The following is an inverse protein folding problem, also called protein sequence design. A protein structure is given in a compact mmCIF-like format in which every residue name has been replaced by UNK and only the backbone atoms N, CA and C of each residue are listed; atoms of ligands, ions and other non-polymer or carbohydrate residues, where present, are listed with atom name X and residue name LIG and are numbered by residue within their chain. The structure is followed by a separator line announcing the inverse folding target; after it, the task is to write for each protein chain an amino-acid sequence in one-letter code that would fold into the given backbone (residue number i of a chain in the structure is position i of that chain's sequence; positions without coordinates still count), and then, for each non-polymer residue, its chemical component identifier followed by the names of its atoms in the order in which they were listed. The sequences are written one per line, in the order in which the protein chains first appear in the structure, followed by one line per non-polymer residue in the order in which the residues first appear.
data_IF_489029719856
#
_entry.id   IF_489029719856
#
_cell.length_a   1.000
_cell.length_b   1.000
_cell.length_c   1.000
_cell.angle_alpha   90.00
_cell.angle_beta   90.00
_cell.angle_gamma   90.00
#
_symmetry.space_group_name_H-M   'P 1'
#
loop_
_entity.id
_entity.type
_entity.pdbx_description
1 polymer ?
#
# COMPACT_ATOMS: atom_id res chain seq x y z
N UNK A 1 -7.83 0.45 -23.05
CA UNK A 1 -7.72 1.78 -22.72
C UNK A 1 -6.36 2.37 -22.62
N UNK A 2 -5.86 3.91 -22.80
CA UNK A 2 -4.76 4.19 -22.07
C UNK A 2 -4.83 4.76 -21.00
N UNK A 3 -4.17 4.70 -19.69
CA UNK A 3 -4.21 5.21 -18.45
C UNK A 3 -2.85 5.35 -17.88
N UNK A 4 -2.77 6.95 -18.22
CA UNK A 4 -1.50 7.64 -17.99
C UNK A 4 -0.52 7.07 -19.09
N UNK A 5 0.63 6.27 -18.65
CA UNK A 5 1.35 5.81 -19.11
C UNK A 5 1.07 4.37 -19.57
N UNK A 6 0.12 3.52 -19.14
CA UNK A 6 -0.30 1.84 -18.86
C UNK A 6 -1.62 1.85 -19.99
N UNK A 7 -1.13 1.23 -21.11
CA UNK A 7 -1.97 0.54 -21.58
C UNK A 7 -3.10 -0.72 -20.98
N UNK A 8 -4.12 -0.56 -20.64
CA UNK A 8 -4.80 -1.62 -20.19
C UNK A 8 -5.99 -1.92 -21.41
N UNK A 9 -6.50 -3.26 -21.26
CA UNK A 9 -7.70 -3.64 -22.03
C UNK A 9 -8.53 -3.67 -20.99
N UNK A 10 -9.14 -2.29 -21.30
CA UNK A 10 -10.48 -1.58 -20.42
C UNK A 10 -11.01 -1.15 -21.32
N UNK A 11 -12.60 -0.75 -21.20
CA UNK A 11 -13.55 0.21 -21.75
C UNK A 11 -13.21 1.03 -21.00
N UNK A 12 -13.23 2.69 -21.29
CA UNK A 12 -13.57 3.63 -21.19
C UNK A 12 -14.63 3.95 -20.60
N UNK A 13 -15.03 4.41 -19.42
CA UNK A 13 -16.17 4.90 -19.36
C UNK A 13 -17.51 3.64 -19.53
N UNK A 14 -17.52 2.45 -19.28
CA UNK A 14 -18.54 1.77 -19.39
C UNK A 14 -19.59 1.68 -18.50
N UNK A 15 -20.96 1.25 -18.46
CA UNK A 15 -21.62 0.85 -17.61
C UNK A 15 -21.14 0.30 -16.48
N UNK A 16 -21.51 0.55 -15.43
CA UNK A 16 -21.24 -0.35 -14.37
C UNK A 16 -21.52 -1.75 -14.61
N UNK A 17 -21.06 -2.99 -14.29
CA UNK A 17 -22.05 -4.36 -14.46
C UNK A 17 -21.77 -4.69 -12.98
N UNK A 18 -23.11 -5.13 -12.26
CA UNK A 18 -23.59 -5.69 -11.09
C UNK A 18 -24.45 -5.25 -9.83
N UNK A 19 -23.99 -5.47 -8.73
CA UNK A 19 -24.66 -5.05 -7.47
C UNK A 19 -24.04 -5.52 -6.17
N UNK A 20 -23.79 -4.85 -5.43
CA UNK A 20 -23.39 -5.56 -4.05
C UNK A 20 -21.57 -5.80 -4.28
N UNK A 21 -20.98 -4.91 -5.38
CA UNK A 21 -19.68 -5.25 -5.53
C UNK A 21 -18.76 -4.79 -4.17
N UNK A 22 -17.77 -5.77 -4.14
CA UNK A 22 -16.94 -5.53 -3.27
C UNK A 22 -15.71 -3.99 -3.77
N UNK A 23 -15.40 -3.09 -2.51
CA UNK A 23 -14.40 -2.73 -3.29
C UNK A 23 -13.11 -2.72 -2.63
N UNK A 24 -12.37 -2.44 -3.63
CA UNK A 24 -10.65 -2.57 -2.71
C UNK A 24 -9.90 -1.09 -2.66
N UNK A 25 -9.44 -0.45 -1.89
CA UNK A 25 -8.47 0.94 -2.49
C UNK A 25 -7.32 0.69 -2.25
N UNK A 26 -6.45 1.35 -3.17
CA UNK A 26 -5.53 0.99 -3.67
C UNK A 26 -4.07 2.47 -3.06
N UNK A 27 -3.44 1.94 -2.33
CA UNK A 27 -2.15 3.24 -1.84
C UNK A 27 -1.07 2.82 -2.18
N UNK A 28 -0.75 4.02 -3.48
CA UNK A 28 0.30 3.90 -3.99
C UNK A 28 1.95 3.92 -3.29
N UNK A 29 3.07 3.62 -3.37
CA UNK A 29 4.13 3.64 -2.47
C UNK A 29 4.22 5.74 -2.72
N UNK A 30 5.65 5.98 -1.48
CA UNK A 30 6.23 7.13 -1.65
C UNK A 30 6.59 7.66 -3.11
N UNK A 31 6.30 9.08 -3.63
CA UNK A 31 6.28 9.65 -4.62
C UNK A 31 5.65 8.97 -6.26
N UNK A 32 4.66 7.50 -5.91
CA UNK A 32 4.22 6.65 -7.11
C UNK A 32 2.82 7.29 -7.44
N UNK A 33 2.03 6.92 -8.25
CA UNK A 33 0.34 7.36 -8.57
C UNK A 33 -0.43 6.15 -8.71
N UNK A 34 -1.31 6.75 -9.33
CA UNK A 34 -2.89 5.97 -9.35
C UNK A 34 -2.49 3.88 -10.26
N UNK A 35 -1.16 4.50 -11.34
CA UNK A 35 -1.54 3.15 -11.81
C UNK A 35 -0.20 2.97 -11.44
N UNK A 36 0.91 2.84 -10.49
CA UNK A 36 1.75 1.76 -9.88
C UNK A 36 1.21 0.53 -9.60
N UNK A 37 -0.19 0.16 -10.07
CA UNK A 37 -0.26 -1.28 -9.61
C UNK A 37 -1.57 -1.94 -10.38
N UNK A 38 -1.31 -1.15 -11.68
CA UNK A 38 -2.71 -1.08 -12.95
C UNK A 38 -2.57 -2.27 -13.18
N UNK A 39 -1.68 -3.73 -13.18
CA UNK A 39 -2.00 -5.09 -13.63
C UNK A 39 -3.07 -5.39 -12.32
N UNK A 40 -2.78 -5.41 -10.97
CA UNK A 40 -3.58 -5.84 -9.96
C UNK A 40 -5.29 -5.51 -10.03
N UNK A 41 -4.77 -3.65 -10.33
CA UNK A 41 -6.54 -2.98 -10.54
C UNK A 41 -7.23 -3.86 -11.80
N UNK A 42 -7.07 -4.39 -12.61
CA UNK A 42 -7.30 -5.29 -13.93
C UNK A 42 -7.65 -6.66 -13.00
N UNK A 43 -6.70 -7.59 -12.54
CA UNK A 43 -6.92 -8.37 -11.60
C UNK A 43 -8.23 -8.33 -10.88
N UNK A 44 -8.30 -7.54 -9.75
CA UNK A 44 -9.56 -7.21 -9.01
C UNK A 44 -10.53 -7.14 -9.94
N UNK A 45 -10.79 -6.13 -10.63
CA UNK A 45 -11.69 -5.61 -11.64
C UNK A 45 -12.14 -7.00 -12.33
N UNK A 46 -11.77 -7.58 -12.92
CA UNK A 46 -12.17 -9.14 -13.59
C UNK A 46 -12.68 -9.80 -13.21
N UNK A 47 -11.98 -9.81 -11.62
CA UNK A 47 -12.93 -11.00 -10.12
C UNK A 47 -14.16 -10.31 -9.91
N UNK A 48 -14.48 -8.66 -10.90
CA UNK A 48 -16.00 -8.44 -9.93
C UNK A 48 -16.01 -7.64 -9.08
N UNK A 49 -14.39 -6.74 -8.69
CA UNK A 49 -14.15 -5.62 -7.43
C UNK A 49 -14.60 -4.28 -8.20
N UNK A 50 -14.87 -3.50 -7.32
CA UNK A 50 -15.31 -1.90 -7.81
C UNK A 50 -13.57 -1.88 -7.19
N UNK A 51 -12.55 -1.04 -7.50
CA UNK A 51 -11.14 -0.45 -7.78
C UNK A 51 -10.76 0.98 -7.62
N UNK A 52 -10.78 1.22 -6.51
CA UNK A 52 -10.71 2.78 -6.23
C UNK A 52 -8.79 3.31 -5.95
N UNK A 53 -8.33 3.66 -7.05
CA UNK A 53 -6.64 4.02 -7.24
C UNK A 53 -6.51 6.34 -6.14
N UNK A 54 -6.64 6.32 -5.30
CA UNK A 54 -6.02 7.85 -5.00
C UNK A 54 -4.71 8.11 -5.37
N UNK A 55 -4.46 9.42 -5.80
CA UNK A 55 -3.60 9.83 -6.41
C UNK A 55 -3.15 11.00 -5.02
N UNK A 56 -2.38 10.24 -3.54
CA UNK A 56 -2.09 11.05 -2.66
C UNK A 56 -0.81 12.60 -3.04
N UNK A 57 -2.51 13.73 -2.74
CA UNK A 57 -1.88 14.82 -2.64
C UNK A 57 -0.60 15.14 -1.73
N UNK A 58 0.50 16.15 -2.16
CA UNK A 58 1.52 16.33 -1.55
C UNK A 58 2.67 14.67 -1.54
N UNK A 59 2.23 13.65 -1.88
CA UNK A 59 3.31 12.92 -1.64
C UNK A 59 2.71 11.99 -3.18
N UNK A 60 3.39 12.09 -4.57
CA UNK A 60 2.95 11.60 -5.68
C UNK A 60 3.78 12.09 -6.83
N UNK A 61 4.15 11.75 -8.10
CA UNK A 61 5.06 12.01 -8.99
C UNK A 61 5.10 13.55 -9.61
N UNK A 62 4.06 13.35 -9.44
CA UNK A 62 3.51 15.20 -9.83
C UNK A 62 3.93 16.72 -8.74
N UNK A 63 3.75 15.97 -7.78
CA UNK A 63 2.92 16.81 -6.63
C UNK A 63 4.40 16.39 -4.99
N UNK A 64 5.27 16.59 -4.50
CA UNK A 64 5.79 16.12 -3.56
C UNK A 64 6.03 17.34 -2.35
N UNK A 65 4.90 18.04 -2.55
CA UNK A 65 4.98 19.24 -1.42
C UNK A 65 5.04 18.45 -0.05
N UNK A 66 4.50 17.85 0.05
CA UNK A 66 4.37 16.97 1.88
C UNK A 66 5.46 16.25 1.77
N UNK A 67 7.19 16.02 1.50
CA UNK A 67 7.97 15.24 1.72
C UNK A 67 8.59 16.19 2.62
N UNK A 68 8.89 15.48 3.84
CA UNK A 68 9.68 15.48 5.06
C UNK A 68 8.52 16.44 6.24
N UNK A 69 7.40 16.63 5.83
CA UNK A 69 6.19 16.78 6.84
C UNK A 69 6.23 15.67 7.97
N UNK A 70 5.69 15.88 9.09
CA UNK A 70 5.72 14.58 9.61
C UNK A 70 4.19 14.30 9.59
N UNK A 71 3.01 15.07 9.01
CA UNK A 71 1.91 15.06 9.26
C UNK A 71 1.88 13.77 7.41
N UNK A 72 2.78 13.77 7.05
CA UNK A 72 2.68 12.63 5.38
C UNK A 72 1.65 11.76 5.81
N UNK A 73 2.35 11.16 6.81
CA UNK A 73 1.41 9.20 7.14
C UNK A 73 0.21 9.79 7.59
N UNK A 74 -0.09 10.49 8.47
CA UNK A 74 -1.53 10.86 8.80
C UNK A 74 -2.18 11.65 7.64
N UNK A 75 -1.96 12.67 6.99
CA UNK A 75 -2.43 13.10 5.44
C UNK A 75 -3.39 11.35 4.87
N UNK A 76 -1.89 11.02 4.66
CA UNK A 76 -2.21 9.86 3.17
C UNK A 76 -3.49 9.07 4.06
N UNK A 77 -3.19 8.29 5.35
CA UNK A 77 -3.89 7.75 6.08
C UNK A 77 -5.82 8.31 5.85
N UNK A 78 -5.67 9.41 5.81
CA UNK A 78 -7.02 10.61 6.03
C UNK A 78 -7.59 9.99 4.72
N UNK A 79 -6.56 10.58 3.65
CA UNK A 79 -7.23 10.37 2.26
C UNK A 79 -7.32 9.29 1.73
N UNK A 80 -7.07 7.72 2.26
CA UNK A 80 -7.38 6.41 1.82
C UNK A 80 -9.15 6.30 2.66
N UNK A 81 -9.22 7.04 3.74
CA UNK A 81 -10.24 6.84 4.20
C UNK A 81 -11.29 7.54 3.57
N UNK A 82 -11.27 8.91 3.16
CA UNK A 82 -12.02 9.85 2.53
C UNK A 82 -12.20 9.36 1.51
N UNK A 83 -11.26 8.04 0.43
CA UNK A 83 -11.26 7.83 -0.52
C UNK A 83 -12.74 6.70 -1.07
N UNK A 84 -12.40 6.11 0.55
CA UNK A 84 -13.63 5.00 0.62
C UNK A 84 -14.89 5.96 0.74
N UNK A 85 -15.27 6.59 1.95
CA UNK A 85 -15.99 7.45 2.26
C UNK A 85 -16.90 8.04 0.51
N UNK A 86 -15.92 9.30 0.02
CA UNK A 86 -16.58 8.97 -1.69
C UNK A 86 -17.45 8.21 -2.55
N UNK A 87 -16.26 7.14 -2.56
CA UNK A 87 -16.72 5.73 -3.11
C UNK A 87 -17.91 5.15 -3.09
N UNK A 88 -18.27 5.37 -1.32
CA UNK A 88 -19.89 4.64 -0.88
C UNK A 88 -20.70 5.75 -0.99
N UNK A 89 -20.78 7.13 -0.89
CA UNK A 89 -21.80 8.02 -0.70
C UNK A 89 -21.49 8.73 -1.73
N UNK A 90 -20.51 8.97 -2.99
CA UNK A 90 -20.80 10.16 -3.51
C UNK A 90 -20.83 10.15 -5.03
N UNK A 91 -19.89 8.49 -5.45
CA UNK A 91 -19.43 8.09 -6.53
C UNK A 91 -20.26 8.22 -7.18
N UNK A 92 -20.69 7.98 -8.76
CA UNK A 92 -22.30 8.41 -9.59
C UNK A 92 -22.35 6.46 -9.48
N UNK A 93 -21.65 5.64 -8.96
CA UNK A 93 -21.88 4.23 -8.68
C UNK A 93 -21.80 3.65 -7.53
N UNK A 94 -22.16 4.54 -6.72
CA UNK A 94 -22.20 4.19 -5.18
C UNK A 94 -23.09 2.83 -5.01
N UNK A 95 -24.26 3.35 -5.02
CA UNK A 95 -25.17 2.61 -5.26
C UNK A 95 -25.00 0.76 -5.60
N UNK A 96 -23.96 0.75 -6.26
CA UNK A 96 -23.48 -0.74 -6.82
C UNK A 96 -22.62 -1.50 -6.10
N UNK A 97 -22.09 -0.84 -4.86
CA UNK A 97 -20.83 -1.09 -4.02
C UNK A 97 -21.24 -1.44 -2.69
N UNK A 98 -20.88 -2.85 -2.06
CA UNK A 98 -21.63 -3.14 -0.95
C UNK A 98 -20.52 -2.88 0.34
N UNK A 99 -20.95 -1.50 1.69
CA UNK A 99 -20.38 -1.11 2.32
C UNK A 99 -19.56 -1.96 3.12
N UNK A 100 -20.18 -3.12 3.10
CA UNK A 100 -19.81 -4.42 4.30
C UNK A 100 -18.80 -4.83 3.64
N UNK A 101 -18.34 -4.96 2.52
CA UNK A 101 -17.05 -5.77 1.51
C UNK A 101 -16.05 -4.75 1.04
N UNK A 102 -15.49 -4.14 2.25
CA UNK A 102 -14.02 -3.01 1.64
C UNK A 102 -13.05 -3.81 1.95
N UNK A 103 -12.34 -3.98 1.00
CA UNK A 103 -10.51 -4.34 1.57
C UNK A 103 -9.99 -2.74 1.14
N UNK A 104 -8.12 -3.47 1.09
CA UNK A 104 -7.53 -2.24 1.30
C UNK A 104 -6.06 -2.92 1.04
N UNK A 105 -5.53 -2.27 -0.38
CA UNK A 105 -4.12 -2.76 -0.87
C UNK A 105 -3.36 -1.70 -0.47
N UNK A 106 -1.74 -2.11 -0.05
CA UNK A 106 -1.36 -1.15 -0.20
C UNK A 106 0.50 -1.28 -0.39
N UNK A 107 1.58 -0.28 -1.06
CA UNK A 107 2.54 -0.83 -1.29
C UNK A 107 3.55 0.27 -1.42
N UNK A 108 4.74 0.10 -0.22
CA UNK A 108 6.05 0.93 0.58
C UNK A 108 5.24 1.63 1.81
N UNK A 109 5.08 3.06 1.34
CA UNK A 109 4.43 4.14 2.29
C UNK A 109 2.87 3.63 2.19
N UNK A 110 1.96 3.31 0.84
CA UNK A 110 0.94 3.06 0.88
C UNK A 110 0.49 1.41 1.84
N UNK A 111 1.66 0.74 1.98
CA UNK A 111 1.90 -0.46 2.80
C UNK A 111 1.28 -0.33 4.16
N UNK A 112 2.13 0.77 4.68
CA UNK A 112 2.30 1.82 5.93
C UNK A 112 0.81 2.42 6.20
N UNK A 113 0.45 3.19 5.37
CA UNK A 113 -0.70 4.17 5.36
C UNK A 113 -2.10 2.65 5.42
N UNK A 114 -2.17 1.21 4.89
CA UNK A 114 -3.11 0.93 5.27
C UNK A 114 -2.91 0.21 6.22
N UNK A 115 -1.87 -0.48 6.68
CA UNK A 115 -2.13 -0.67 7.86
C UNK A 115 -2.20 0.01 8.86
N UNK A 116 -2.26 1.39 9.04
CA UNK A 116 -2.59 2.69 10.15
C UNK A 116 -4.44 2.68 9.99
N UNK A 117 -4.67 2.74 8.43
CA UNK A 117 -5.93 2.40 8.38
C UNK A 117 -6.89 1.19 9.00
N UNK A 118 -6.47 0.80 9.01
CA UNK A 118 -6.88 -0.95 10.24
C UNK A 118 -6.59 -0.78 11.68
N UNK A 119 -5.70 0.23 11.52
CA UNK A 119 -5.94 0.08 13.36
C UNK A 119 -4.72 0.36 14.24
N UNK A 120 -3.36 0.07 13.14
CA UNK A 120 -2.44 0.31 13.51
C UNK A 120 -1.90 1.30 14.40
N UNK A 121 -1.07 1.76 15.42
CA UNK A 121 -0.73 2.90 15.91
C UNK A 121 0.69 2.87 16.04
N UNK A 122 1.30 3.26 15.15
CA UNK A 122 2.93 3.04 14.82
C UNK A 122 3.92 4.04 15.81
N UNK A 123 4.62 3.79 16.33
CA UNK A 123 5.60 4.71 17.30
C UNK A 123 6.56 5.47 16.31
N UNK A 124 5.74 6.80 16.07
CA UNK A 124 6.75 7.62 15.11
C UNK A 124 7.74 8.42 15.81
N UNK A 125 8.19 8.11 16.99
CA UNK A 125 9.45 8.96 17.38
C UNK A 125 10.58 7.50 17.48
N UNK A 126 10.25 6.24 16.91
CA UNK A 126 11.50 5.38 16.38
C UNK A 126 11.99 5.45 15.63
N UNK A 127 11.36 6.45 14.70
CA UNK A 127 12.43 7.11 13.16
C UNK A 127 13.56 7.33 13.49
N UNK A 128 13.54 8.68 14.46
CA UNK A 128 14.88 8.91 14.95
C UNK A 128 15.86 7.71 15.26
N UNK A 129 15.70 7.04 16.10
CA UNK A 129 16.32 5.71 16.69
C UNK A 129 17.15 5.15 16.03
N UNK A 130 15.49 4.71 14.59
CA UNK A 130 16.15 3.87 13.69
C UNK A 130 17.10 4.33 12.29
N UNK A 131 16.95 5.07 12.35
CA UNK A 131 17.78 6.22 11.63
C UNK A 131 19.10 6.58 11.79
N UNK A 132 19.39 6.47 13.17
CA UNK A 132 20.67 6.68 13.54
C UNK A 132 21.33 5.18 13.45
N UNK A 133 20.92 4.10 13.70
CA UNK A 133 21.35 2.89 14.31
C UNK A 133 21.45 2.14 13.22
N UNK A 134 20.04 1.92 12.30
CA UNK A 134 20.10 1.19 11.07
C UNK A 134 19.51 2.09 9.81
N UNK A 135 20.34 2.52 9.36
CA UNK A 135 19.75 3.53 8.38
C UNK A 135 19.08 1.99 6.93
N UNK A 136 17.84 2.81 6.63
CA UNK A 136 16.92 2.45 5.28
C UNK A 136 16.95 3.60 4.54
N UNK A 137 16.01 3.04 3.35
CA UNK A 137 16.09 4.44 2.23
C UNK A 137 15.15 5.80 2.62
N UNK A 138 14.00 5.63 3.25
CA UNK A 138 12.93 6.18 4.41
C UNK A 138 13.84 7.09 5.40
N UNK A 139 15.12 6.85 5.20
CA UNK A 139 15.54 7.83 6.35
C UNK A 139 16.91 8.86 5.32
N UNK A 140 17.21 8.10 4.16
CA UNK A 140 17.74 8.93 3.28
C UNK A 140 16.76 10.02 2.82
N UNK A 141 15.33 9.53 2.40
CA UNK A 141 14.02 10.08 2.00
C UNK A 141 14.01 11.73 3.37
N UNK A 142 13.98 11.53 4.15
CA UNK A 142 13.22 12.16 5.37
C UNK A 142 14.50 13.00 6.03
N UNK A 143 15.82 12.35 5.70
CA UNK A 143 17.44 13.86 5.65
C UNK A 143 16.57 14.40 4.88
N UNK A 144 16.71 14.06 3.27
CA UNK A 144 17.00 14.96 2.18
C UNK A 144 15.97 16.02 2.10
N UNK A 145 14.73 15.82 2.41
CA UNK A 145 13.81 16.16 2.75
C UNK A 145 13.66 17.12 4.18
N UNK A 146 14.83 17.67 4.84
CA UNK A 146 14.78 17.78 6.44
C UNK A 146 13.64 17.66 7.30
N UNK A 147 13.20 16.77 7.55
CA UNK A 147 12.05 15.98 8.14
C UNK A 147 12.40 16.29 9.78
N UNK A 148 11.90 16.52 10.54
CA UNK A 148 11.80 16.67 11.89
C UNK A 148 11.62 15.32 12.79
N UNK A 149 11.15 14.08 11.74
CA UNK A 149 11.07 12.90 12.30
C UNK A 149 12.25 12.19 12.23
N UNK A 150 13.46 12.89 11.86
CA UNK A 150 14.67 12.19 12.20
C UNK A 150 15.68 12.86 13.11
N UNK A 151 15.11 13.92 13.77
CA UNK A 151 15.67 14.51 15.29
C UNK A 151 14.89 14.11 16.23
N UNK A 152 15.62 13.16 17.38
CA UNK A 152 14.84 12.74 18.97
C UNK A 152 14.22 13.95 19.47
N UNK A 153 13.52 13.64 19.67
CA UNK A 153 12.25 14.24 20.78
C UNK A 153 10.87 15.41 19.60
N UNK A 154 11.42 15.20 18.30
CA UNK A 154 10.71 15.82 17.36
C UNK A 154 9.42 15.54 17.66
N UNK A 155 8.22 15.97 17.14
CA UNK A 155 6.73 16.13 17.06
C UNK A 155 6.63 15.13 15.82
N UNK A 156 5.71 14.05 16.25
CA UNK A 156 5.21 13.04 15.55
C UNK A 156 4.14 12.98 14.44
N UNK A 157 3.62 14.12 14.22
CA UNK A 157 2.29 14.15 13.02
C UNK A 157 1.08 14.26 13.89
N UNK A 158 0.40 14.18 13.72
CA UNK A 158 -1.35 13.85 13.78
C UNK A 158 -1.45 12.04 14.34
N UNK A 159 -2.27 12.02 14.56
CA UNK A 159 -2.91 10.70 15.28
C UNK A 159 -3.24 9.75 13.57
N UNK A 160 -3.13 9.08 13.46
CA UNK A 160 -3.43 8.12 12.17
C UNK A 160 -4.93 7.10 12.57
N UNK A 161 -5.88 7.19 12.13
CA UNK A 161 -7.06 6.70 12.61
C UNK A 161 -7.54 5.46 12.15
N UNK A 162 -8.21 4.58 12.14
CA UNK A 162 -9.03 3.32 11.75
C UNK A 162 -10.06 3.89 10.78
N UNK A 163 -10.10 2.53 9.57
CA UNK A 163 -11.90 2.62 9.35
C UNK A 163 -12.17 1.96 9.50
N UNK A 164 -13.03 1.53 9.95
CA UNK A 164 -13.91 0.29 10.44
C UNK A 164 -14.46 -0.82 9.40
N UNK A 165 -14.43 0.33 8.18
CA UNK A 165 -15.20 -0.40 7.18
C UNK A 165 -14.31 -1.17 6.19
N UNK A 166 -12.75 -1.08 6.57
CA UNK A 166 -11.71 -2.22 6.02
C UNK A 166 -12.43 -3.62 6.75
N UNK A 167 -11.98 -4.21 5.75
CA UNK A 167 -12.48 -5.97 6.28
C UNK A 167 -11.28 -6.91 5.97
N UNK A 168 -10.37 -6.71 4.95
CA UNK A 168 -9.36 -7.38 4.93
C UNK A 168 -7.79 -6.28 4.14
N UNK A 169 -6.77 -6.43 4.65
CA UNK A 169 -6.12 -5.58 3.94
C UNK A 169 -4.17 -6.43 3.30
N UNK A 170 -3.77 -5.93 2.53
CA UNK A 170 -2.41 -6.43 1.70
C UNK A 170 -2.12 -5.24 1.89
N UNK A 171 -0.70 -5.38 2.32
CA UNK A 171 0.49 -4.75 2.16
C UNK A 171 1.98 -5.33 1.65
N UNK A 172 2.20 -4.72 0.43
CA UNK A 172 3.35 -5.38 -0.34
C UNK A 172 4.44 -4.33 0.28
N UNK A 173 5.50 -4.47 0.50
CA UNK A 173 6.77 -4.35 0.96
C UNK A 173 6.02 -3.03 1.76
N UNK A 174 5.79 -3.52 3.02
CA UNK A 174 5.67 -2.15 3.95
C UNK A 174 6.73 -1.24 4.88
N UNK A 175 6.78 -0.19 4.30
CA UNK A 175 7.57 0.79 5.14
C UNK A 175 7.65 0.88 6.40
N UNK A 176 8.48 1.31 7.39
CA UNK A 176 8.32 2.07 8.69
C UNK A 176 8.05 1.09 9.68
N UNK A 177 8.05 -0.69 9.11
CA UNK A 177 7.80 -1.43 9.98
C UNK A 177 7.88 -1.29 11.65
N UNK A 178 9.29 -1.27 11.48
CA UNK A 178 10.36 -0.82 13.16
C UNK A 178 9.45 -0.29 13.79
N UNK A 179 8.64 0.60 13.41
CA UNK A 179 7.63 1.43 14.09
C UNK A 179 6.51 0.56 14.61
N UNK A 180 6.41 -0.21 14.34
CA UNK A 180 5.02 -1.68 14.40
C UNK A 180 5.72 -2.64 15.68
N UNK A 181 5.51 -2.55 16.53
CA UNK A 181 5.66 -3.07 17.78
C UNK A 181 3.86 -3.77 18.12
N UNK A 182 4.54 -4.95 18.76
CA UNK A 182 3.09 -5.87 19.43
C UNK A 182 2.11 -4.97 19.83
N UNK A 183 2.16 -3.86 20.53
CA UNK A 183 1.54 -3.05 21.20
C UNK A 183 0.88 -2.25 20.05
N UNK A 184 1.46 -1.48 19.43
CA UNK A 184 1.27 -0.75 18.01
C UNK A 184 -0.31 -1.71 17.13
N UNK A 185 -0.29 -3.47 17.18
CA UNK A 185 -0.18 -3.91 16.09
C UNK A 185 -1.81 -4.66 16.77
N UNK A 186 -2.09 -4.32 18.16
CA UNK A 186 -2.69 -4.74 18.73
C UNK A 186 -4.20 -4.44 18.12
N UNK A 187 -4.56 -3.43 18.21
CA UNK A 187 -6.08 -2.75 17.93
C UNK A 187 -6.60 -3.25 16.10
N UNK A 188 -5.46 -4.40 15.67
CA UNK A 188 -5.85 -4.57 14.38
C UNK A 188 -6.16 -6.08 14.32
N UNK A 189 -7.89 -5.94 13.78
CA UNK A 189 -8.64 -6.85 14.02
C UNK A 189 -8.67 -7.97 13.06
N UNK A 190 -8.55 -7.19 11.62
CA UNK A 190 -8.94 -7.52 10.19
C UNK A 190 -7.61 -9.03 9.83
N UNK A 191 -7.78 -9.53 8.99
CA UNK A 191 -6.72 -10.52 8.06
C UNK A 191 -5.96 -9.61 7.36
N UNK A 192 -4.86 -10.15 7.28
CA UNK A 192 -3.74 -9.15 6.74
C UNK A 192 -2.77 -9.80 5.84
N UNK A 193 -2.60 -9.74 4.30
CA UNK A 193 -1.81 -10.73 3.60
C UNK A 193 -0.56 -9.60 3.47
N UNK A 194 0.78 -10.02 3.96
CA UNK A 194 2.15 -9.36 3.60
C UNK A 194 2.88 -9.94 2.44
N UNK A 195 3.50 -9.18 2.06
CA UNK A 195 4.41 -9.54 1.32
C UNK A 195 5.92 -8.40 1.13
N UNK A 196 7.23 -9.13 1.13
CA UNK A 196 8.37 -8.46 1.15
C UNK A 196 9.41 -9.59 -0.06
N UNK A 197 10.38 -8.89 -0.32
CA UNK A 197 11.01 -9.18 -1.46
C UNK A 197 12.53 -9.66 -0.44
N UNK A 198 13.07 -10.77 -0.86
CA UNK A 198 14.38 -11.16 0.02
C UNK A 198 15.53 -10.10 -0.41
N UNK A 199 15.65 -9.51 -1.51
CA UNK A 199 16.23 -8.36 -2.27
C UNK A 199 16.06 -7.01 -1.96
N UNK A 200 14.96 -6.88 -1.30
CA UNK A 200 14.84 -5.42 -1.01
C UNK A 200 15.30 -4.57 -0.12
N UNK A 201 16.24 -3.75 -0.56
CA UNK A 201 17.54 -3.24 0.05
C UNK A 201 17.09 -1.91 0.20
N UNK A 202 15.38 -1.32 -0.13
CA UNK A 202 14.81 0.11 0.48
C UNK A 202 13.69 -0.11 1.70
N UNK A 203 13.49 -1.25 2.12
CA UNK A 203 12.60 -2.08 2.73
C UNK A 203 13.14 -3.22 3.33
N UNK A 204 14.11 -3.52 4.19
CA UNK A 204 14.62 -4.57 4.33
C UNK A 204 13.54 -5.44 5.35
N UNK A 205 13.79 -6.67 4.97
CA UNK A 205 12.63 -7.70 5.98
C UNK A 205 12.67 -7.88 7.19
N UNK A 206 13.85 -7.81 7.49
CA UNK A 206 14.06 -8.05 8.92
C UNK A 206 13.37 -6.96 9.57
N UNK A 207 13.98 -5.70 9.27
CA UNK A 207 13.89 -4.44 10.50
C UNK A 207 11.36 -4.00 9.60
N UNK A 208 10.86 -4.54 8.69
CA UNK A 208 9.54 -4.37 8.30
C UNK A 208 8.54 -5.41 8.52
N UNK A 209 8.36 -5.84 7.50
CA UNK A 209 7.44 -7.35 7.03
C UNK A 209 7.63 -8.30 8.50
N UNK A 210 8.84 -8.72 8.83
CA UNK A 210 9.39 -9.81 9.72
C UNK A 210 8.70 -9.01 11.08
N UNK A 211 8.79 -7.81 11.61
CA UNK A 211 8.35 -7.18 12.57
C UNK A 211 6.64 -7.34 13.20
N UNK A 212 6.51 -6.91 11.57
CA UNK A 212 4.83 -6.50 11.73
C UNK A 212 4.15 -8.13 11.47
N UNK A 213 4.79 -8.75 10.78
CA UNK A 213 3.99 -10.80 10.60
C UNK A 213 4.32 -11.09 12.14
N UNK A 214 5.60 -10.73 12.87
CA UNK A 214 5.73 -11.58 14.14
C UNK A 214 4.43 -10.95 15.25
N UNK A 215 4.33 -9.46 15.03
CA UNK A 215 3.59 -9.02 16.09
C UNK A 215 1.95 -9.08 15.73
N UNK A 216 1.40 -9.48 14.42
CA UNK A 216 0.08 -10.03 14.23
C UNK A 216 0.01 -11.06 14.40
N UNK A 217 0.97 -12.28 14.38
CA UNK A 217 0.83 -13.43 14.37
C UNK A 217 -0.20 -14.28 12.98
N UNK A 218 -1.08 -15.11 14.31
CA UNK A 218 -2.18 -15.77 13.66
C UNK A 218 -2.75 -15.12 11.98
N UNK A 219 -3.34 -13.55 12.35
CA UNK A 219 -4.02 -12.41 11.35
C UNK A 219 -2.83 -12.20 10.12
N UNK A 220 -1.41 -12.35 10.45
CA UNK A 220 -0.48 -11.98 9.13
C UNK A 220 -0.57 -13.79 7.93
N UNK A 221 -0.92 -13.59 7.09
CA UNK A 221 -0.18 -14.37 5.67
C UNK A 221 0.49 -13.99 5.08
N UNK A 222 2.34 -14.00 5.44
CA UNK A 222 3.31 -13.91 4.97
C UNK A 222 3.62 -14.82 3.99
N UNK A 223 3.69 -13.94 2.62
CA UNK A 223 4.82 -14.19 1.50
C UNK A 223 6.34 -13.16 0.67
N UNK A 224 7.17 -14.26 1.36
CA UNK A 224 8.70 -13.38 1.46
C UNK A 224 9.13 -14.26 0.24
N UNK A 225 9.23 -13.29 -1.12
CA UNK A 225 9.27 -13.65 -2.61
C UNK A 225 11.01 -13.24 -2.63
N UNK A 226 11.56 -14.93 -3.05
CA UNK A 226 12.90 -15.29 -3.64
C UNK A 226 13.18 -14.30 -4.74
N UNK A 227 14.31 -13.54 -4.20
CA UNK A 227 14.52 -12.52 -5.73
C UNK A 227 14.35 -11.01 -5.87
N UNK A 228 13.07 -11.14 -5.05
CA UNK A 228 12.23 -9.62 -5.57
C UNK A 228 12.94 -8.66 -4.75
N UNK A 229 13.31 -7.20 -5.55
CA UNK A 229 13.59 -6.28 -4.75
C UNK A 229 12.44 -5.30 -4.79
N UNK A 230 12.96 -4.28 -4.03
CA UNK A 230 11.66 -2.99 -3.96
C UNK A 230 10.62 -2.90 -5.13
N UNK A 231 11.44 -2.57 -6.01
CA UNK A 231 10.65 -2.20 -7.58
C UNK A 231 9.96 -3.35 -8.46
N UNK A 232 10.33 -4.70 -7.85
CA UNK A 232 9.66 -5.62 -7.72
C UNK A 232 7.79 -5.81 -7.92
N UNK A 233 7.57 -5.28 -6.83
CA UNK A 233 5.97 -5.23 -6.04
C UNK A 233 5.54 -3.83 -7.17
N UNK A 234 6.32 -3.12 -8.24
CA UNK A 234 5.42 -2.06 -9.32
C UNK A 234 5.09 -2.94 -10.40
N UNK A 235 3.82 -2.60 -10.66
CA UNK A 235 3.30 -3.43 -12.29
C UNK A 235 4.41 -3.51 -13.06
N UNK A 236 4.15 -4.17 -14.22
CA UNK A 236 5.38 -4.54 -15.13
C UNK A 236 5.24 -3.57 -16.06
N UNK A 237 6.36 -3.04 -16.41
CA UNK A 237 6.81 -1.88 -16.99
C UNK A 237 6.23 -1.86 -18.56
N UNK A 238 5.95 -0.54 -19.02
CA UNK A 238 4.93 -0.68 -20.42
C UNK A 238 6.54 -0.16 -21.54
N UNK A 239 5.56 1.16 -22.23
CA UNK A 239 6.81 1.73 -23.15
C UNK A 239 8.27 2.59 -22.34
N UNK A 240 7.55 3.26 -21.20
CA UNK A 240 8.04 3.74 -20.57
C UNK A 240 8.70 3.07 -19.29
N UNK A 241 9.93 3.00 -19.44
CA UNK A 241 11.15 1.81 -18.81
C UNK A 241 12.27 2.84 -18.06
N UNK A 242 11.77 3.18 -16.94
CA UNK A 242 12.67 4.07 -16.07
C UNK A 242 13.92 3.26 -15.24
N UNK A 243 14.90 3.12 -15.45
CA UNK A 243 15.82 2.24 -14.78
C UNK A 243 15.57 1.67 -13.28
N UNK A 244 15.58 3.08 -12.46
CA UNK A 244 15.43 2.63 -10.92
C UNK A 244 14.61 2.31 -10.44
N UNK A 245 13.29 1.93 -11.47
CA UNK A 245 11.96 0.91 -11.13
C UNK A 245 11.21 -0.20 -12.31
N UNK A 246 12.40 -0.15 -13.27
CA UNK A 246 12.15 -1.34 -14.34
C UNK A 246 13.07 -2.43 -14.15
N UNK A 247 14.15 -2.39 -13.17
CA UNK A 247 15.49 -3.02 -13.49
C UNK A 247 14.82 -4.11 -12.03
N UNK A 248 14.67 -5.51 -13.03
CA UNK A 248 14.81 -6.53 -11.77
C UNK A 248 16.31 -6.95 -11.77
N UNK A 249 16.39 -7.74 -10.19
CA UNK A 249 17.58 -8.67 -9.87
C UNK A 249 17.76 -9.85 -11.68
N UNK A 250 18.72 -10.15 -11.81
CA UNK A 250 18.97 -10.92 -12.57
C UNK A 250 18.33 -12.25 -12.11
N UNK A 251 17.69 -12.81 -13.40
CA UNK A 251 16.72 -13.90 -13.09
C UNK A 251 15.42 -13.74 -12.26
N UNK A 252 14.62 -12.98 -11.82
CA UNK A 252 13.68 -12.82 -11.63
C UNK A 252 12.99 -12.03 -12.75
N UNK A 253 12.02 -12.70 -12.96
CA UNK A 253 10.73 -13.07 -13.89
C UNK A 253 9.62 -12.13 -12.92
N UNK A 254 9.08 -10.45 -13.21
CA UNK A 254 8.30 -9.43 -13.05
C UNK A 254 7.41 -9.89 -12.98
N UNK A 255 7.09 -10.49 -14.37
CA UNK A 255 5.48 -10.67 -15.25
C UNK A 255 4.82 -12.49 -14.24
N UNK A 256 6.04 -13.15 -14.77
CA UNK A 256 5.40 -14.38 -13.78
C UNK A 256 4.97 -14.00 -12.15
N UNK A 257 5.78 -13.48 -11.66
CA UNK A 257 5.61 -12.98 -10.45
C UNK A 257 4.20 -12.41 -9.88
N UNK A 258 4.49 -11.17 -10.67
CA UNK A 258 2.79 -10.17 -11.08
C UNK A 258 1.92 -10.82 -11.34
N UNK A 259 1.92 -12.12 -12.00
CA UNK A 259 0.27 -13.15 -12.52
C UNK A 259 0.27 -14.29 -11.18
N UNK A 260 1.17 -14.66 -10.79
CA UNK A 260 0.92 -15.03 -9.17
C UNK A 260 0.74 -14.24 -8.33
N UNK A 261 1.37 -13.21 -7.82
CA UNK A 261 0.63 -12.47 -7.32
C UNK A 261 -0.61 -11.89 -7.00
N UNK A 262 -0.71 -11.47 -8.08
CA UNK A 262 -2.27 -10.99 -8.11
C UNK A 262 -3.40 -11.89 -7.95
N UNK A 263 -3.37 -13.16 -8.73
CA UNK A 263 -4.04 -14.15 -8.09
C UNK A 263 -4.09 -14.53 -6.73
N UNK A 264 -3.00 -14.69 -5.85
CA UNK A 264 -3.14 -14.90 -4.16
C UNK A 264 -4.30 -13.83 -3.24
N UNK A 265 -3.48 -12.31 -4.02
CA UNK A 265 -4.32 -11.03 -4.11
C UNK A 265 -5.85 -11.76 -3.79
N UNK A 266 -6.26 -11.80 -4.97
CA UNK A 266 -7.59 -11.56 -5.28
C UNK A 266 -7.75 -12.41 -4.89
N UNK A 267 -7.31 -14.18 -4.31
CA UNK A 267 -8.21 -15.22 -3.53
C UNK A 267 -8.62 -14.92 -2.28
N UNK A 268 -7.41 -13.99 -1.97
CA UNK A 268 -7.09 -13.66 -0.52
C UNK A 268 -8.32 -12.59 0.10
N UNK A 269 -8.56 -11.58 -0.93
CA UNK A 269 -9.82 -10.89 -1.10
C UNK A 269 -11.24 -11.50 -1.11
N UNK A 270 -11.11 -12.98 -2.05
CA UNK A 270 -12.38 -13.26 -2.60
C UNK A 270 -12.98 -13.95 -1.60
N UNK A 271 -11.82 -14.97 -0.34
CA UNK A 271 -12.02 -15.11 1.00
C UNK A 271 -12.64 -14.29 2.19
N UNK A 272 -12.30 -13.34 2.57
CA UNK A 272 -12.30 -12.28 3.26
C UNK A 272 -13.79 -11.14 3.31
N UNK A 273 -14.06 -11.26 1.39
CA UNK A 273 -14.72 -10.17 1.16
C UNK A 273 -16.14 -11.11 0.65
N UNK A 274 -16.22 -12.04 0.13
CA UNK A 274 -17.09 -12.47 -0.66
C UNK A 274 -17.69 -13.73 0.03
N UNK A 275 -17.63 -13.96 1.11
CA UNK A 275 -18.35 -15.07 2.00
C UNK A 275 -19.03 -14.87 3.17
#
# INVERSE_FOLDING_TARGET
AQIGTVLMDVARDAPIAGRGLPLVVMSHGNGGGLQSHADLALALASAGYVVAAPMHTGDNFLDQSAAGSVNLFSVRNRQLRATIDHMLTEWQGNGTVDPGKVGAFGFSAGGFTVLTAIGAQPDMRLVAVHCARAPEFVCDVLRHSKSPLVVVDAPTGDPMEASPRIKAAVAAAPGLGFTMSPAALAAVQVPVQLWSGDKDDKVPFATNAAIIAEALGQKAELHQVPGANHASFLAPCGLMRPADICTDPEGFDRRAFHASMNAEVVKFFDKALKH
#
